data_IF_407181966698
#
_entry.id   IF_407181966698
#
_cell.length_a   1.000
_cell.length_b   1.000
_cell.length_c   1.000
_cell.angle_alpha   90.00
_cell.angle_beta   90.00
_cell.angle_gamma   90.00
#
_symmetry.space_group_name_H-M   'P 1'
#
loop_
_entity.id
_entity.type
_entity.pdbx_description
1 polymer ?
#
# COMPACT_ATOMS: atom_id res chain seq x y z
N UNK A 1 12.48 -26.67 39.48
CA UNK A 1 13.58 -26.89 38.20
C UNK A 1 12.95 -27.58 36.97
N UNK A 2 12.36 -28.47 36.85
CA UNK A 2 11.98 -28.76 35.19
C UNK A 2 10.89 -28.09 34.72
N UNK A 3 9.27 -27.88 35.53
CA UNK A 3 8.69 -26.98 35.36
C UNK A 3 8.67 -25.54 34.70
N UNK A 4 9.46 -24.63 35.03
CA UNK A 4 10.01 -23.82 34.50
C UNK A 4 11.02 -23.58 33.30
N UNK A 5 11.64 -24.56 33.02
CA UNK A 5 12.30 -25.20 31.71
C UNK A 5 11.43 -25.71 30.70
N UNK A 6 10.40 -26.07 31.38
CA UNK A 6 9.09 -26.91 30.01
C UNK A 6 8.58 -25.23 29.74
N UNK A 7 7.97 -24.92 30.55
CA UNK A 7 7.11 -23.57 30.60
C UNK A 7 7.92 -22.54 29.21
N UNK A 8 9.34 -22.09 29.37
CA UNK A 8 10.01 -21.30 28.65
C UNK A 8 10.54 -22.33 27.51
N UNK A 9 10.57 -23.63 27.10
CA UNK A 9 10.49 -24.59 26.13
C UNK A 9 9.29 -24.05 25.31
N UNK A 10 8.21 -24.03 26.10
CA UNK A 10 6.71 -23.95 25.43
C UNK A 10 6.65 -22.40 25.06
N UNK A 11 6.91 -21.45 25.30
CA UNK A 11 6.79 -20.21 25.28
C UNK A 11 7.78 -19.87 23.68
N UNK A 12 9.08 -20.58 23.70
CA UNK A 12 10.21 -20.38 22.86
C UNK A 12 9.74 -20.60 21.60
N UNK A 13 9.14 -21.95 21.50
CA UNK A 13 8.27 -23.32 20.68
C UNK A 13 7.01 -22.12 20.04
N UNK A 14 6.21 -21.50 20.56
CA UNK A 14 5.13 -21.07 20.66
C UNK A 14 5.48 -19.52 19.79
N UNK A 15 6.43 -18.82 20.36
CA UNK A 15 7.01 -17.86 19.24
C UNK A 15 7.44 -17.92 17.93
N UNK A 16 8.22 -19.35 18.16
CA UNK A 16 8.97 -19.77 16.60
C UNK A 16 7.54 -19.79 15.61
N UNK A 17 6.70 -20.40 15.94
CA UNK A 17 5.28 -21.42 14.79
C UNK A 17 4.86 -19.80 14.61
N UNK A 18 4.50 -18.89 15.97
CA UNK A 18 3.88 -17.61 15.37
C UNK A 18 4.78 -16.96 14.04
N UNK A 19 5.90 -16.78 14.22
CA UNK A 19 6.91 -16.02 13.56
C UNK A 19 6.66 -16.88 12.02
N UNK A 20 6.87 -17.97 12.37
CA UNK A 20 6.84 -18.76 10.96
C UNK A 20 5.49 -18.51 10.14
N UNK A 21 4.42 -18.56 10.73
CA UNK A 21 3.24 -18.42 10.38
C UNK A 21 2.51 -16.73 9.92
N UNK A 22 3.54 -16.06 10.40
CA UNK A 22 3.74 -14.58 9.76
C UNK A 22 4.55 -14.18 8.50
N UNK A 23 5.47 -15.07 8.54
CA UNK A 23 6.44 -15.01 7.26
C UNK A 23 5.87 -15.48 6.04
N UNK A 24 4.97 -16.52 6.40
CA UNK A 24 4.92 -16.92 5.37
C UNK A 24 3.49 -16.41 4.49
N UNK A 25 2.77 -15.63 5.69
CA UNK A 25 1.28 -15.07 5.28
C UNK A 25 2.22 -13.80 4.34
N UNK A 26 2.90 -12.87 4.87
CA UNK A 26 3.66 -11.65 4.35
C UNK A 26 4.17 -12.27 2.77
N UNK A 27 5.04 -13.45 2.67
CA UNK A 27 5.38 -13.99 1.43
C UNK A 27 4.17 -14.26 0.57
N UNK A 28 3.39 -14.85 0.95
CA UNK A 28 1.88 -14.95 -0.01
C UNK A 28 1.29 -13.57 -0.12
N UNK A 29 1.40 -12.97 0.48
CA UNK A 29 0.72 -11.65 -0.14
C UNK A 29 1.87 -10.90 -1.22
N UNK A 30 2.84 -10.49 -0.51
CA UNK A 30 3.99 -9.65 -0.86
C UNK A 30 4.62 -10.88 -2.32
N UNK A 31 4.49 -11.86 -2.73
CA UNK A 31 5.38 -12.59 -4.14
C UNK A 31 4.21 -12.19 -5.22
N UNK A 32 3.16 -11.74 -5.27
CA UNK A 32 2.45 -11.72 -6.30
C UNK A 32 2.65 -9.77 -6.24
N UNK A 33 3.35 -8.54 -5.80
CA UNK A 33 3.53 -7.40 -5.83
C UNK A 33 4.63 -7.61 -6.56
N UNK A 34 5.13 -6.23 -7.32
CA UNK A 34 5.83 -5.87 -7.96
C UNK A 34 7.52 -5.46 -7.27
N UNK A 35 6.87 -5.38 -5.73
CA UNK A 35 7.93 -4.81 -4.75
C UNK A 35 7.81 -4.85 -3.59
N UNK A 36 8.53 -6.57 -3.50
CA UNK A 36 8.33 -7.61 -2.11
C UNK A 36 8.87 -7.06 -0.63
N UNK A 37 9.61 -6.00 -1.29
CA UNK A 37 10.92 -5.53 -0.21
C UNK A 37 9.52 -4.32 0.29
N UNK A 38 9.45 -3.42 -0.88
CA UNK A 38 7.83 -1.94 0.16
C UNK A 38 6.97 -2.85 -0.18
N UNK A 39 6.58 -3.71 -0.12
CA UNK A 39 5.41 -4.70 0.45
C UNK A 39 5.55 -5.21 1.98
N UNK A 40 6.61 -5.98 2.41
CA UNK A 40 7.23 -6.82 3.36
C UNK A 40 7.10 -5.27 4.65
N UNK A 41 7.44 -4.33 4.12
CA UNK A 41 7.72 -3.19 5.03
C UNK A 41 6.73 -2.34 5.51
N UNK A 42 5.50 -2.47 4.47
CA UNK A 42 4.32 -2.01 5.08
C UNK A 42 3.39 -3.42 5.88
N UNK A 43 3.42 -4.46 5.88
CA UNK A 43 3.01 -5.05 6.43
C UNK A 43 3.51 -5.42 7.73
N UNK A 44 5.11 -4.95 8.01
CA UNK A 44 5.69 -5.40 9.04
C UNK A 44 5.16 -4.27 10.29
N UNK A 45 4.61 -3.35 9.85
CA UNK A 45 3.91 -2.06 10.70
C UNK A 45 2.56 -2.58 11.62
N UNK A 46 2.07 -3.99 11.04
CA UNK A 46 0.93 -4.18 11.32
C UNK A 46 1.25 -5.14 13.22
N UNK A 47 -0.19 -5.28 13.97
CA UNK A 47 0.31 -5.47 14.99
C UNK A 47 0.17 -6.63 15.52
N UNK A 48 -0.37 -7.71 14.44
CA UNK A 48 -0.73 -8.90 14.22
C UNK A 48 -1.13 -9.78 12.56
N UNK A 49 -0.56 -10.80 12.64
CA UNK A 49 -0.36 -11.42 11.10
C UNK A 49 -2.15 -11.32 10.96
N UNK A 50 -2.83 -10.77 12.08
CA UNK A 50 -4.38 -11.36 11.27
C UNK A 50 -4.79 -10.68 9.65
N UNK A 51 -5.89 -11.24 8.46
CA UNK A 51 -5.80 -10.37 7.69
C UNK A 51 -6.27 -9.37 7.52
N UNK A 52 -7.26 -8.85 8.68
CA UNK A 52 -7.85 -7.81 8.89
C UNK A 52 -6.75 -6.33 9.53
N UNK A 53 -5.99 -6.41 10.24
CA UNK A 53 -5.16 -5.89 10.72
C UNK A 53 -3.88 -5.52 9.46
N UNK A 54 -3.51 -6.81 8.72
CA UNK A 54 -2.68 -5.84 7.30
C UNK A 54 -3.76 -5.64 6.69
N UNK A 55 -4.66 -5.63 5.93
CA UNK A 55 -5.82 -4.94 5.19
C UNK A 55 -5.42 -3.50 5.81
N UNK A 56 -6.08 -3.19 7.68
CA UNK A 56 -6.00 -2.24 8.06
C UNK A 56 -4.61 -1.32 7.36
N UNK A 57 -3.46 -1.67 7.94
CA UNK A 57 -2.09 -1.22 7.81
C UNK A 57 -2.09 -0.67 6.20
N UNK A 58 -2.32 -1.84 5.33
CA UNK A 58 -2.46 -1.61 4.16
C UNK A 58 -3.41 0.04 3.67
N UNK A 59 -4.43 -0.03 3.85
CA UNK A 59 -5.38 1.36 3.62
C UNK A 59 -5.10 2.51 4.24
N UNK A 60 -4.46 2.24 5.24
CA UNK A 60 -4.29 3.58 6.29
C UNK A 60 -2.50 4.14 5.28
N UNK A 61 -1.83 3.30 5.05
CA UNK A 61 -0.60 3.51 4.45
C UNK A 61 -0.86 4.12 3.17
N UNK A 62 -1.91 3.43 2.48
CA UNK A 62 -2.28 4.11 0.57
C UNK A 62 -2.60 5.48 0.77
N UNK A 63 -3.62 5.60 1.74
CA UNK A 63 -4.27 6.87 1.74
C UNK A 63 -3.54 8.30 2.59
N UNK A 64 -2.62 7.84 3.16
CA UNK A 64 -1.19 8.91 3.42
C UNK A 64 -0.25 8.98 2.27
N UNK A 65 0.03 7.55 1.66
CA UNK A 65 0.87 8.02 0.42
C UNK A 65 0.30 8.43 -0.62
N UNK A 66 -0.67 8.46 -1.07
CA UNK A 66 -1.65 9.42 -2.28
C UNK A 66 -1.77 10.61 -2.21
N UNK A 67 -1.98 10.76 -0.58
CA UNK A 67 -2.41 12.57 -0.43
C UNK A 67 -1.07 12.83 -0.49
N UNK A 68 0.13 12.69 -0.10
CA UNK A 68 1.88 12.44 0.27
C UNK A 68 1.92 13.37 -1.64
N UNK A 69 1.55 12.32 -2.10
CA UNK A 69 1.92 12.30 -3.67
C UNK A 69 0.98 13.70 -4.32
N UNK A 70 -0.47 13.65 -4.31
CA UNK A 70 -0.97 14.77 -4.52
C UNK A 70 -0.55 16.06 -4.08
N UNK A 71 0.05 15.83 -2.91
CA UNK A 71 0.45 16.71 -2.32
C UNK A 71 1.87 17.27 -3.20
N UNK A 72 2.59 16.57 -3.52
CA UNK A 72 3.78 16.47 -3.84
C UNK A 72 3.58 17.14 -5.60
N UNK A 73 2.83 16.39 -6.40
CA UNK A 73 2.28 17.27 -7.51
C UNK A 73 1.75 18.37 -7.57
N UNK A 74 0.53 18.72 -7.21
CA UNK A 74 0.77 20.05 -6.70
C UNK A 74 1.35 21.08 -6.25
N UNK A 75 2.40 20.89 -5.54
CA UNK A 75 3.54 21.83 -5.52
C UNK A 75 4.27 22.14 -6.84
N UNK A 76 5.03 20.68 -7.28
CA UNK A 76 5.41 20.63 -8.42
C UNK A 76 4.63 21.74 -9.71
N UNK A 77 3.14 21.40 -9.84
CA UNK A 77 2.45 22.33 -10.37
C UNK A 77 2.81 24.15 -9.91
N UNK A 78 2.98 24.59 -9.22
CA UNK A 78 2.45 25.85 -8.36
C UNK A 78 4.27 26.39 -8.89
N UNK A 79 5.92 25.54 -8.55
CA UNK A 79 6.84 25.96 -8.98
C UNK A 79 7.04 25.72 -10.57
N UNK A 80 6.41 25.02 -11.29
CA UNK A 80 6.93 25.01 -13.09
C UNK A 80 5.20 26.57 -13.10
N UNK A 81 4.57 26.85 -12.72
CA UNK A 81 4.11 28.05 -13.37
C UNK A 81 2.46 27.80 -13.39
N UNK A 82 2.08 26.48 -13.78
CA UNK A 82 0.82 25.65 -13.98
C UNK A 82 1.03 25.70 -15.46
N UNK A 83 2.10 25.51 -16.35
CA UNK A 83 2.35 25.23 -17.75
C UNK A 83 2.81 23.53 -17.91
N UNK A 84 3.04 23.22 -17.03
CA UNK A 84 3.25 21.77 -17.47
C UNK A 84 2.23 20.46 -17.40
N UNK A 85 1.54 20.15 -18.60
CA UNK A 85 0.22 19.25 -19.00
C UNK A 85 0.64 18.19 -18.62
N UNK A 86 1.95 17.25 -18.41
CA UNK A 86 1.83 15.99 -18.10
C UNK A 86 1.54 16.36 -16.28
N UNK A 87 2.38 16.84 -15.30
CA UNK A 87 1.89 17.51 -13.83
C UNK A 87 0.20 17.50 -13.73
N UNK A 88 -0.04 18.23 -14.90
CA UNK A 88 -1.36 18.24 -14.80
C UNK A 88 -2.13 17.15 -15.07
N UNK A 89 -2.22 16.15 -15.72
CA UNK A 89 -2.23 15.02 -16.08
C UNK A 89 -1.94 14.35 -14.52
N UNK A 90 -1.26 14.46 -14.01
CA UNK A 90 -0.90 13.21 -12.70
C UNK A 90 -1.71 13.43 -11.93
N UNK A 91 -1.97 15.04 -12.02
CA UNK A 91 -3.14 15.67 -10.29
C UNK A 91 -4.40 15.03 -10.66
N UNK A 92 -4.51 15.54 -12.16
CA UNK A 92 -6.13 14.35 -12.28
C UNK A 92 -6.74 13.14 -11.96
N UNK A 93 -5.35 12.32 -11.84
CA UNK A 93 -4.86 11.29 -11.79
C UNK A 93 -4.55 10.79 -10.60
N UNK A 94 -4.54 11.59 -9.77
CA UNK A 94 -3.89 11.34 -8.27
C UNK A 94 -5.47 11.59 -7.17
N UNK A 95 -6.15 12.49 -7.93
CA UNK A 95 -7.24 12.69 -7.09
C UNK A 95 -7.95 11.88 -7.43
N UNK A 96 -8.23 10.94 -8.54
CA UNK A 96 -8.68 9.15 -8.34
C UNK A 96 -8.44 8.75 -7.90
N UNK A 97 -6.89 8.72 -7.85
CA UNK A 97 -5.95 7.65 -6.42
C UNK A 97 -6.33 7.84 -5.18
N UNK A 98 -6.73 9.08 -4.37
CA UNK A 98 -7.10 10.02 -3.22
C UNK A 98 -8.38 9.28 -3.27
N UNK A 99 -9.21 9.57 -4.12
CA UNK A 99 -10.65 9.50 -3.27
C UNK A 99 -10.94 7.89 -3.34
N UNK A 100 -10.49 6.91 -4.12
CA UNK A 100 -10.49 5.85 -3.78
C UNK A 100 -9.86 4.67 -2.99
N UNK A 101 -8.50 5.43 -2.37
CA UNK A 101 -7.83 4.91 -1.11
C UNK A 101 -8.64 5.27 -0.04
N UNK A 102 -9.09 6.58 0.06
CA UNK A 102 -9.96 7.30 0.98
C UNK A 102 -11.56 6.22 1.13
N UNK A 103 -11.97 6.09 0.12
CA UNK A 103 -13.21 4.95 -0.01
C UNK A 103 -12.68 3.54 0.73
N UNK A 104 -11.50 3.08 -0.29
CA UNK A 104 -10.78 1.79 1.00
C UNK A 104 -11.07 2.15 2.21
N UNK A 105 -10.29 3.21 2.83
CA UNK A 105 -10.17 3.27 4.26
C UNK A 105 -12.04 3.36 5.46
N UNK A 106 -12.88 4.25 3.85
CA UNK A 106 -14.41 3.77 5.12
C UNK A 106 -14.78 2.45 4.85
N UNK A 107 -14.54 1.68 3.47
CA UNK A 107 -15.43 0.39 3.44
C UNK A 107 -14.76 -0.81 4.44
N UNK A 108 -13.43 -0.43 4.40
CA UNK A 108 -12.21 -1.27 5.79
C UNK A 108 -13.15 -1.19 7.21
N UNK A 109 -13.42 0.64 7.05
CA UNK A 109 -14.34 0.79 8.52
C UNK A 109 -16.07 -0.04 8.86
N UNK A 110 -15.93 0.02 7.64
CA UNK A 110 -17.78 -0.64 7.51
C UNK A 110 -17.61 -2.14 7.23
N UNK A 111 -16.61 -3.13 7.52
CA UNK A 111 -16.42 -4.30 7.11
C UNK A 111 -16.75 -4.92 5.64
N UNK A 112 -16.32 -3.95 4.78
CA UNK A 112 -17.07 -4.41 3.35
C UNK A 112 -15.64 -4.36 2.47
N UNK A 113 -15.11 -5.72 3.02
CA UNK A 113 -14.14 -6.00 2.66
C UNK A 113 -13.72 -6.00 0.58
N UNK A 114 -14.93 -7.08 -0.04
CA UNK A 114 -14.90 -7.04 -1.41
C UNK A 114 -14.98 -6.27 -2.20
N UNK A 115 -15.85 -4.72 -1.45
CA UNK A 115 -16.12 -3.50 -2.16
C UNK A 115 -15.01 -2.60 -2.38
N UNK A 116 -13.96 -3.00 -1.94
CA UNK A 116 -12.40 -2.35 -1.91
C UNK A 116 -11.99 -2.67 -3.09
N UNK A 117 -12.18 -4.25 -3.67
CA UNK A 117 -11.35 -4.54 -4.70
C UNK A 117 -11.61 -3.50 -6.30
N UNK A 118 -12.81 -3.30 -6.63
CA UNK A 118 -13.05 -2.77 -7.56
C UNK A 118 -12.28 -1.46 -7.82
N UNK A 119 -11.95 -0.71 -6.55
CA UNK A 119 -11.15 0.61 -6.77
C UNK A 119 -10.05 0.21 -6.81
N UNK A 120 -9.38 -0.70 -6.66
CA UNK A 120 -8.10 -1.20 -6.64
C UNK A 120 -7.64 -1.27 -8.14
N UNK A 121 -8.86 -1.89 -8.68
CA UNK A 121 -8.69 -1.95 -10.32
C UNK A 121 -8.76 -0.56 -10.67
N UNK A 122 -9.10 0.21 -10.08
CA UNK A 122 -9.34 1.76 -10.73
C UNK A 122 -8.26 2.24 -10.88
N UNK A 123 -7.60 2.39 -9.50
CA UNK A 123 -6.25 2.56 -9.09
C UNK A 123 -4.93 2.67 -10.12
N UNK A 124 -4.95 1.17 -10.47
CA UNK A 124 -3.79 0.64 -10.66
C UNK A 124 -3.74 0.93 -12.33
N UNK A 125 -5.61 1.27 -13.49
CA UNK A 125 -5.49 2.05 -14.30
C UNK A 125 -4.85 3.21 -14.17
N UNK A 126 -5.28 3.83 -13.08
CA UNK A 126 -5.52 5.79 -13.34
C UNK A 126 -3.66 5.63 -13.00
N UNK A 127 -3.21 4.98 -12.25
CA UNK A 127 -1.57 5.76 -12.36
C UNK A 127 -0.90 5.25 -13.36
N UNK A 128 -1.15 4.32 -14.40
CA UNK A 128 -0.44 4.09 -15.87
C UNK A 128 -1.06 5.47 -16.97
N UNK A 129 -1.72 6.25 -16.21
CA UNK A 129 -2.10 7.26 -17.20
C UNK A 129 -1.16 8.52 -16.70
N UNK A 130 -0.76 8.71 -15.17
CA UNK A 130 0.48 9.57 -15.27
C UNK A 130 1.42 9.36 -15.32
N UNK A 131 2.27 9.30 -16.91
CA UNK A 131 3.60 9.33 -17.28
C UNK A 131 4.59 9.54 -16.35
N UNK A 132 5.84 9.27 -16.61
CA UNK A 132 6.76 9.83 -15.87
C UNK A 132 7.79 10.10 -17.02
N UNK A 133 7.82 10.52 -18.19
CA UNK A 133 8.54 10.51 -19.11
C UNK A 133 9.08 12.79 -18.97
N UNK A 134 8.41 12.76 -18.33
CA UNK A 134 8.79 14.44 -18.05
C UNK A 134 9.72 14.78 -16.82
N UNK A 135 10.21 15.66 -16.97
CA UNK A 135 11.33 16.48 -16.21
C UNK A 135 10.51 16.89 -15.08
N UNK A 136 10.80 16.62 -13.47
CA UNK A 136 10.64 17.15 -12.29
C UNK A 136 11.34 18.27 -11.97
N UNK A 137 11.19 19.82 -11.97
CA UNK A 137 12.13 20.80 -11.59
C UNK A 137 13.11 20.24 -9.67
N UNK A 138 14.09 20.27 -9.90
CA UNK A 138 14.90 19.78 -8.56
C UNK A 138 15.49 18.42 -8.25
N UNK A 139 14.95 17.79 -9.60
CA UNK A 139 15.11 16.20 -9.53
C UNK A 139 15.77 15.68 -10.73
N UNK A 140 17.21 14.43 -10.15
CA UNK A 140 17.83 14.41 -11.78
C UNK A 140 17.05 13.25 -12.44
N UNK A 141 16.18 12.48 -11.13
CA UNK A 141 14.96 11.31 -11.73
C UNK A 141 13.80 11.66 -11.35
N UNK A 142 12.53 11.27 -12.15
CA UNK A 142 11.65 11.65 -11.84
C UNK A 142 10.77 11.05 -10.71
N UNK A 143 10.43 11.74 -9.42
CA UNK A 143 9.91 11.21 -8.51
C UNK A 143 8.76 10.29 -8.71
N UNK A 144 7.98 10.50 -9.54
CA UNK A 144 6.82 9.34 -9.97
C UNK A 144 7.18 8.20 -10.45
N UNK A 145 7.72 7.78 -11.01
CA UNK A 145 8.38 6.72 -11.11
C UNK A 145 8.50 5.43 -9.70
N UNK A 146 9.30 6.64 -8.80
CA UNK A 146 9.05 5.50 -7.29
C UNK A 146 7.24 5.37 -6.82
N UNK A 147 6.61 6.62 -6.99
CA UNK A 147 6.00 7.06 -6.26
C UNK A 147 4.43 6.41 -7.30
N UNK A 148 4.51 5.94 -8.43
CA UNK A 148 3.21 5.12 -8.97
C UNK A 148 3.85 3.77 -8.57
N UNK A 149 4.98 3.37 -8.38
CA UNK A 149 5.31 1.83 -8.13
C UNK A 149 4.56 1.60 -7.55
N UNK A 150 5.21 2.60 -5.80
CA UNK A 150 4.67 2.66 -4.55
C UNK A 150 3.15 2.15 -4.50
N UNK A 151 2.27 3.26 -5.34
CA UNK A 151 0.79 3.32 -5.52
C UNK A 151 0.14 1.94 -5.81
N UNK A 152 0.79 1.63 -6.95
CA UNK A 152 0.52 -0.28 -7.90
C UNK A 152 0.58 -1.13 -6.74
N UNK A 153 1.70 -1.19 -5.75
CA UNK A 153 2.19 -2.36 -4.40
C UNK A 153 0.94 -2.18 -4.00
N UNK A 154 0.72 -0.77 -3.35
CA UNK A 154 -0.79 -0.86 -2.30
C UNK A 154 -2.16 -1.29 -2.56
N UNK A 155 -1.94 -1.02 -4.22
CA UNK A 155 -3.20 -1.37 -4.69
C UNK A 155 -3.54 -2.57 -4.62
N UNK A 156 -2.24 -3.52 -5.12
CA UNK A 156 -2.21 -4.72 -5.51
C UNK A 156 -1.99 -5.81 -3.70
N UNK A 157 -1.61 -4.65 -2.95
CA UNK A 157 -2.03 -5.29 -1.36
C UNK A 157 -3.36 -5.17 -0.87
N UNK A 158 -4.01 -3.93 -1.28
CA UNK A 158 -5.32 -4.00 -0.73
C UNK A 158 -6.30 -5.16 -1.58
N UNK A 159 -5.87 -5.16 -3.00
CA UNK A 159 -7.45 -6.29 -3.74
C UNK A 159 -6.85 -7.52 -3.22
N UNK A 160 -5.47 -8.19 -2.74
CA UNK A 160 -4.79 -9.54 -2.41
C UNK A 160 -5.43 -9.96 -0.78
N UNK A 161 -5.06 -9.20 0.03
CA UNK A 161 -5.89 -9.31 1.16
C UNK A 161 -7.73 -9.11 0.81
N UNK A 162 -7.94 -8.00 0.26
CA UNK A 162 -9.52 -8.19 0.07
C UNK A 162 -9.90 -9.58 -0.39
N UNK A 163 -9.70 -10.20 -1.16
CA UNK A 163 -9.69 -11.13 -1.91
C UNK A 163 -9.71 -12.36 -0.45
N UNK A 164 -8.81 -12.69 -0.19
CA UNK A 164 -8.38 -13.43 1.16
C UNK A 164 -9.56 -13.23 2.00
N UNK A 165 -10.13 -12.10 2.70
CA UNK A 165 -11.19 -11.86 3.24
C UNK A 165 -12.42 -12.04 3.13
N UNK A 166 -12.86 -12.09 2.45
CA UNK A 166 -13.97 -12.31 1.38
C UNK A 166 -13.72 -13.52 0.47
N UNK A 167 -13.15 -14.13 1.09
CA UNK A 167 -13.30 -16.21 0.92
C UNK A 167 -14.14 -16.87 1.62
#
# INVERSE_FOLDING_TARGET
>A
MSRILLIFLAITLACSVAEANTLQTFDAICKQTIDKSFCNGILAKATSPSMKDLLKVTVTEAEIRSADTYSFIFSMILINGGSEASLKKCLETYTIVNASFTNAVSLFNYEQYAEIIPHMDEVSYAVGICKTDFKVPGYNINPMIKKNRETNVLAAMEKIIGHMLSS
#
